data_IF_800113127399
#
_entry.id   IF_800113127399
#
_cell.length_a   1.000
_cell.length_b   1.000
_cell.length_c   1.000
_cell.angle_alpha   90.00
_cell.angle_beta   90.00
_cell.angle_gamma   90.00
#
_symmetry.space_group_name_H-M   'P 1'
#
loop_
_entity.id
_entity.type
_entity.pdbx_description
1 polymer ?
#
# COMPACT_ATOMS: atom_id res chain seq x y z
N UNK A 1 12.72 10.04 -14.99
CA UNK A 1 11.38 10.68 -14.40
C UNK A 1 10.82 11.27 -15.98
N UNK A 2 9.49 11.67 -15.69
CA UNK A 2 9.05 12.15 -17.20
C UNK A 2 9.41 13.68 -17.18
N UNK A 3 9.29 14.18 -18.42
CA UNK A 3 10.02 15.96 -18.25
C UNK A 3 8.74 16.55 -18.06
N UNK A 4 9.33 17.89 -17.91
CA UNK A 4 8.38 18.42 -17.25
C UNK A 4 6.85 18.82 -17.71
N UNK A 5 5.89 18.65 -17.00
CA UNK A 5 4.54 19.24 -17.45
C UNK A 5 4.00 17.76 -18.30
N UNK A 6 4.46 16.67 -18.53
CA UNK A 6 4.12 15.32 -19.32
C UNK A 6 4.60 14.20 -18.23
N UNK A 7 3.51 13.18 -18.64
CA UNK A 7 3.16 12.32 -18.54
C UNK A 7 2.96 11.76 -16.75
N UNK A 8 2.23 12.70 -16.53
CA UNK A 8 1.66 12.66 -14.77
C UNK A 8 1.00 11.14 -14.63
N UNK A 9 1.44 10.36 -13.39
CA UNK A 9 1.08 9.22 -12.92
C UNK A 9 1.15 7.86 -13.64
N UNK A 10 2.41 8.48 -14.99
CA UNK A 10 2.80 7.11 -15.76
C UNK A 10 4.39 6.66 -15.65
N UNK A 11 4.99 7.24 -14.10
CA UNK A 11 6.24 6.73 -13.91
C UNK A 11 6.42 6.58 -12.17
N UNK A 12 7.15 5.33 -12.04
CA UNK A 12 7.39 4.77 -10.72
C UNK A 12 7.64 3.56 -10.50
N UNK A 13 6.83 2.95 -9.77
CA UNK A 13 7.61 1.38 -9.20
C UNK A 13 5.77 0.98 -9.06
N UNK A 14 5.74 -0.40 -9.50
CA UNK A 14 4.61 -1.33 -9.49
C UNK A 14 4.92 -2.86 -8.84
N UNK A 15 4.11 -2.79 -7.82
CA UNK A 15 4.32 -4.42 -6.82
C UNK A 15 3.09 -5.36 -7.11
N UNK A 16 3.56 -6.11 -8.21
CA UNK A 16 2.11 -7.23 -8.13
C UNK A 16 2.56 -8.19 -7.10
N UNK A 17 1.73 -8.13 -6.49
CA UNK A 17 1.33 -8.45 -4.99
C UNK A 17 -0.14 -8.91 -4.58
N UNK A 18 -0.30 -10.42 -5.38
CA UNK A 18 -1.55 -11.11 -4.98
C UNK A 18 -1.94 -11.57 -3.87
N UNK A 19 -2.61 -11.10 -2.96
CA UNK A 19 -3.31 -11.36 -1.53
C UNK A 19 -4.07 -12.83 -1.44
N UNK A 20 -4.02 -14.06 -2.58
CA UNK A 20 -4.69 -14.86 -2.19
C UNK A 20 -4.24 -16.02 -1.50
N UNK A 21 -5.00 -16.67 -0.90
CA UNK A 21 -4.90 -16.58 0.82
C UNK A 21 -4.91 -15.67 1.92
N UNK A 22 -4.94 -14.61 1.97
CA UNK A 22 -4.64 -13.70 2.72
C UNK A 22 -6.09 -12.48 2.78
N UNK A 23 -6.72 -12.33 3.83
CA UNK A 23 -7.31 -11.19 4.06
C UNK A 23 -6.84 -10.29 5.05
N UNK A 24 -7.18 -8.76 5.26
CA UNK A 24 -7.22 -7.69 6.25
C UNK A 24 -5.82 -7.33 6.36
N UNK A 25 -5.23 -6.84 4.28
CA UNK A 25 -4.04 -6.78 3.71
C UNK A 25 -3.64 -5.06 4.21
N UNK A 26 -2.50 -4.88 4.72
CA UNK A 26 -1.58 -3.61 5.10
C UNK A 26 -0.46 -3.60 3.46
N UNK A 27 -0.13 -2.60 3.11
CA UNK A 27 1.03 -2.18 2.95
C UNK A 27 1.97 -1.43 3.50
N UNK A 28 2.25 -1.58 3.75
CA UNK A 28 3.94 -0.14 4.28
C UNK A 28 5.31 -0.12 3.89
N UNK A 29 6.05 0.97 3.37
CA UNK A 29 6.98 1.38 2.61
C UNK A 29 7.97 2.35 3.45
N UNK A 30 9.18 2.66 3.19
CA UNK A 30 9.96 3.86 3.38
C UNK A 30 9.96 4.22 1.96
N UNK A 31 9.87 6.11 1.81
CA UNK A 31 10.31 6.84 0.69
C UNK A 31 11.10 8.06 0.69
N UNK A 32 11.61 7.87 0.18
CA UNK A 32 13.16 9.05 -0.13
C UNK A 32 13.39 9.40 -1.89
N UNK A 33 12.28 11.03 -1.53
CA UNK A 33 12.97 12.01 -2.73
C UNK A 33 14.40 12.30 -3.17
N UNK A 34 15.51 12.92 -3.68
CA UNK A 34 16.11 13.52 -3.68
C UNK A 34 15.62 15.15 -3.92
N UNK A 35 16.71 16.05 -3.76
CA UNK A 35 15.86 17.63 -4.12
C UNK A 35 15.60 18.11 -5.36
N UNK A 36 15.70 17.15 -6.16
CA UNK A 36 14.75 17.51 -7.66
C UNK A 36 14.07 16.64 -8.05
N UNK A 37 13.71 15.68 -7.40
CA UNK A 37 12.72 14.86 -7.69
C UNK A 37 11.13 15.41 -7.42
N UNK A 38 10.00 14.72 -8.02
CA UNK A 38 8.41 14.97 -7.79
C UNK A 38 8.27 15.26 -6.35
N UNK A 39 8.04 16.28 -6.18
CA UNK A 39 7.60 16.47 -4.71
C UNK A 39 6.03 15.73 -4.28
N UNK A 40 5.48 15.22 -5.53
CA UNK A 40 4.19 14.57 -5.13
C UNK A 40 4.13 13.77 -6.01
N UNK A 41 3.91 11.95 -4.79
CA UNK A 41 3.56 10.71 -5.59
C UNK A 41 2.29 10.60 -5.13
N UNK A 42 1.79 9.56 -6.13
CA UNK A 42 0.44 8.87 -5.77
C UNK A 42 0.33 7.44 -5.55
N UNK A 43 0.42 6.69 -4.34
CA UNK A 43 -0.23 5.56 -4.33
C UNK A 43 -1.57 5.50 -4.80
N UNK A 44 -1.51 4.51 -6.07
CA UNK A 44 -2.59 3.64 -6.28
C UNK A 44 -2.65 2.32 -6.69
N UNK A 45 -3.28 1.61 -6.15
CA UNK A 45 -4.07 0.05 -6.08
C UNK A 45 -5.23 0.04 -7.22
N UNK A 46 -5.08 -1.55 -7.17
CA UNK A 46 -5.98 -2.00 -8.42
C UNK A 46 -6.85 -3.62 -7.67
N UNK A 47 -7.87 -3.67 -8.08
CA UNK A 47 -8.12 -5.47 -7.75
C UNK A 47 -8.00 -5.87 -8.91
N UNK A 48 -8.44 -5.77 -10.22
CA UNK A 48 -8.66 -6.27 -11.43
C UNK A 48 -7.04 -6.58 -12.46
N UNK A 49 -5.68 -5.68 -11.76
CA UNK A 49 -4.83 -5.42 -12.51
C UNK A 49 -4.90 -4.62 -13.63
N UNK A 50 -5.48 -3.76 -13.88
CA UNK A 50 -6.30 -3.03 -14.98
C UNK A 50 -7.02 -1.44 -14.91
N UNK A 51 -8.07 -1.36 -13.76
CA UNK A 51 -8.34 -0.36 -13.47
C UNK A 51 -7.54 -0.03 -12.31
N UNK A 52 -7.64 1.62 -12.08
CA UNK A 52 -6.37 1.84 -10.91
C UNK A 52 -7.26 3.13 -10.16
N UNK A 53 -7.09 2.57 -9.00
CA UNK A 53 -7.47 3.44 -8.01
C UNK A 53 -6.67 4.40 -7.01
N UNK A 54 -7.36 5.27 -7.49
CA UNK A 54 -6.40 6.98 -6.79
C UNK A 54 -6.26 6.38 -4.71
N UNK A 55 -5.29 6.60 -4.17
CA UNK A 55 -5.04 6.26 -2.92
C UNK A 55 -4.18 7.49 -2.95
N UNK A 56 -4.14 7.43 -1.32
CA UNK A 56 -3.61 8.65 -0.81
C UNK A 56 -2.14 9.13 -1.82
N UNK A 57 -1.87 10.63 -1.58
CA UNK A 57 -0.67 11.20 -2.41
C UNK A 57 -0.25 11.25 -1.28
N UNK A 58 0.81 11.12 -1.40
CA UNK A 58 2.58 11.31 -0.91
C UNK A 58 3.24 12.58 -1.10
N UNK A 59 3.24 13.37 0.18
CA UNK A 59 4.13 14.54 0.12
C UNK A 59 5.67 14.59 0.51
N UNK A 60 6.29 14.99 -0.28
CA UNK A 60 7.60 15.50 0.08
C UNK A 60 7.84 16.86 0.89
N UNK A 61 8.29 16.38 2.60
CA UNK A 61 8.63 17.69 3.29
C UNK A 61 9.97 18.40 3.03
N UNK A 62 10.40 17.90 1.85
CA UNK A 62 11.76 18.49 1.80
C UNK A 62 12.40 17.16 0.54
N UNK A 63 13.84 17.42 0.38
CA UNK A 63 15.22 16.71 0.14
C UNK A 63 15.57 15.75 0.31
N UNK A 64 16.54 14.38 0.18
CA UNK A 64 17.04 13.96 0.97
C UNK A 64 17.19 13.22 1.91
N UNK A 65 15.17 13.39 2.47
CA UNK A 65 15.70 12.68 3.82
C UNK A 65 14.50 11.08 3.77
N UNK A 66 14.37 10.68 4.21
CA UNK A 66 13.57 9.41 4.70
C UNK A 66 12.21 9.85 5.18
N UNK A 67 11.29 9.87 4.25
CA UNK A 67 9.60 10.05 4.74
C UNK A 67 9.11 9.08 5.35
N UNK A 68 8.70 9.05 6.23
CA UNK A 68 7.17 8.21 6.57
C UNK A 68 6.35 9.41 7.43
N UNK A 69 4.86 9.50 7.06
CA UNK A 69 4.13 10.13 7.71
C UNK A 69 4.33 10.68 9.31
N UNK A 70 4.19 12.00 9.32
CA UNK A 70 5.13 13.05 10.54
C UNK A 70 6.48 13.36 11.15
N UNK A 71 7.26 13.31 9.61
CA UNK A 71 8.34 13.90 9.38
C UNK A 71 8.95 13.44 10.55
N UNK A 72 9.23 12.04 10.77
CA UNK A 72 10.08 11.01 12.01
C UNK A 72 9.54 9.61 11.82
N UNK A 73 10.34 8.85 11.40
CA UNK A 73 10.55 7.08 12.30
C UNK A 73 8.98 6.36 11.61
N UNK A 74 8.18 6.97 10.84
CA UNK A 74 7.01 5.91 10.75
C UNK A 74 6.50 6.05 9.30
N UNK A 75 6.78 4.42 9.44
CA UNK A 75 6.80 3.91 7.79
C UNK A 75 5.26 4.26 7.04
N UNK A 76 5.01 4.68 5.75
CA UNK A 76 3.72 5.28 5.16
C UNK A 76 3.04 3.45 5.40
N UNK A 77 1.37 3.84 5.87
CA UNK A 77 0.74 2.89 5.91
C UNK A 77 -0.49 3.20 5.00
N UNK A 78 -0.76 1.87 4.26
CA UNK A 78 -2.05 2.08 3.57
C UNK A 78 -2.77 0.98 4.09
N UNK A 79 -3.96 1.51 4.35
CA UNK A 79 -4.74 -0.36 5.50
C UNK A 79 -5.94 -0.49 4.40
N UNK A 80 -5.77 -2.27 3.84
CA UNK A 80 -7.04 -2.53 3.34
C UNK A 80 -7.79 -3.62 4.22
N UNK A 81 -7.70 -3.44 5.83
CA UNK A 81 -8.08 -4.32 6.45
C UNK A 81 -10.14 -4.07 6.45
N UNK A 82 -11.17 -5.30 6.19
CA UNK A 82 -12.15 -5.08 6.04
C UNK A 82 -12.47 -5.19 4.46
N UNK A 83 -11.53 -4.67 3.90
CA UNK A 83 -12.10 -4.74 2.64
C UNK A 83 -12.37 -5.81 1.35
N UNK A 84 -13.00 -5.99 1.18
CA UNK A 84 -13.37 -7.72 0.76
C UNK A 84 -12.65 -7.48 -0.73
N UNK A 85 -12.25 -6.42 -1.45
CA UNK A 85 -12.07 -6.63 -2.82
C UNK A 85 -10.69 -7.02 -2.88
N UNK A 86 -9.74 -6.66 -1.81
CA UNK A 86 -8.04 -6.85 -1.29
C UNK A 86 -8.13 -8.08 -1.29
N UNK A 87 -9.32 -8.76 -0.36
CA UNK A 87 -8.85 -9.82 0.68
C UNK A 87 -9.33 -11.04 -0.46
N UNK A 88 -8.24 -12.48 -0.72
CA UNK A 88 -8.07 -13.32 -1.21
C UNK A 88 -7.78 -12.70 -3.12
N UNK A 89 -7.09 -12.16 -3.57
CA UNK A 89 -7.61 -11.45 -4.61
C UNK A 89 -6.12 -11.32 -5.54
N UNK A 90 -6.33 -12.53 -6.64
CA UNK A 90 -5.14 -13.06 -7.31
C UNK A 90 -4.58 -11.82 -8.10
N UNK A 91 -5.15 -10.55 -8.48
CA UNK A 91 -5.17 -9.40 -9.27
C UNK A 91 -4.68 -8.10 -8.80
N UNK A 92 -4.66 -8.67 -7.31
CA UNK A 92 -4.49 -7.40 -6.28
C UNK A 92 -2.86 -6.57 -6.66
N UNK A 93 -2.73 -5.33 -6.58
CA UNK A 93 -1.62 -4.85 -6.78
C UNK A 93 -1.42 -3.53 -6.46
N UNK A 94 -0.10 -2.81 -5.96
CA UNK A 94 0.00 -1.50 -5.98
C UNK A 94 1.09 -0.76 -6.40
N UNK A 95 1.03 0.53 -6.87
CA UNK A 95 2.11 1.41 -7.54
C UNK A 95 2.31 2.77 -7.25
N UNK A 96 3.28 3.35 -6.68
CA UNK A 96 3.84 4.71 -6.23
C UNK A 96 4.19 5.32 -7.70
N UNK A 97 3.56 6.42 -8.00
CA UNK A 97 3.51 7.14 -8.90
C UNK A 97 4.16 8.68 -8.89
N UNK A 98 5.01 9.41 -10.01
CA UNK A 98 4.78 10.73 -9.79
C UNK A 98 4.09 11.49 -10.29
N UNK A 99 3.41 12.11 -9.18
CA UNK A 99 2.21 13.28 -10.01
C UNK A 99 2.68 14.61 -9.39
N UNK A 100 1.45 15.07 -10.62
CA UNK A 100 2.25 17.22 -10.65
C UNK A 100 1.42 17.27 -9.41
N UNK A 101 1.68 18.76 -9.10
CA UNK A 101 1.54 19.35 -8.20
C UNK A 101 0.06 20.26 -8.57
N UNK A 102 -1.15 19.70 -7.05
CA UNK A 102 -2.20 20.24 -7.27
C UNK A 102 -3.01 20.77 -8.09
N UNK A 103 -3.75 20.79 -8.69
CA UNK A 103 -4.15 21.76 -9.30
C UNK A 103 -3.22 22.51 -10.55
N UNK A 104 -2.03 21.41 -10.93
CA UNK A 104 -1.53 22.42 -12.06
C UNK A 104 -1.41 21.52 -13.07
N UNK A 105 -0.17 21.40 -14.06
CA UNK A 105 0.31 20.86 -14.92
C UNK A 105 1.05 20.33 -14.93
N UNK A 106 2.41 20.48 -14.01
CA UNK A 106 3.43 20.62 -13.77
C UNK A 106 4.24 19.40 -12.09
N UNK A 107 5.50 19.24 -12.29
CA UNK A 107 6.12 18.42 -11.24
C UNK A 107 6.52 19.92 -10.77
N UNK A 108 6.71 19.55 -9.52
CA UNK A 108 7.42 20.79 -8.56
C UNK A 108 8.23 19.92 -7.96
N UNK A 109 9.54 20.70 -7.86
CA UNK A 109 11.03 19.78 -6.97
C UNK A 109 10.63 19.42 -5.21
N UNK A 110 10.92 18.05 -5.04
CA UNK A 110 10.26 17.72 -3.32
C UNK A 110 11.71 18.77 -2.69
N UNK A 111 12.50 19.28 -2.75
CA UNK A 111 13.34 20.72 -1.97
C UNK A 111 12.64 22.24 -2.47
N UNK A 112 12.52 22.98 -1.36
CA UNK A 112 12.05 24.40 -1.91
C UNK A 112 13.35 24.89 -2.41
N UNK A 113 12.59 26.00 -3.33
CA UNK A 113 13.67 26.81 -4.16
C UNK A 113 14.61 25.64 -4.86
N UNK A 114 13.94 25.04 -5.36
CA UNK A 114 15.06 23.93 -6.40
C UNK A 114 13.79 23.82 -7.43
N UNK A 115 14.20 23.43 -8.33
CA UNK A 115 13.29 22.95 -9.75
C UNK A 115 13.22 21.49 -10.42
N UNK A 116 12.18 20.80 -10.62
CA UNK A 116 11.95 19.45 -10.92
C UNK A 116 13.04 19.46 -12.07
N UNK A 117 13.96 18.08 -11.98
CA UNK A 117 14.80 17.63 -12.84
C UNK A 117 14.22 15.87 -13.18
N UNK A 118 14.57 15.35 -14.61
CA UNK A 118 14.16 14.11 -14.96
C UNK A 118 15.02 13.34 -14.66
N UNK A 119 16.62 13.53 -13.89
CA UNK A 119 17.57 12.94 -13.08
C UNK A 119 17.04 12.85 -11.51
N UNK A 120 15.84 13.48 -11.20
CA UNK A 120 15.90 13.63 -9.54
C UNK A 120 15.17 11.64 -9.55
N UNK A 121 15.43 11.70 -8.40
CA UNK A 121 15.32 10.34 -8.07
C UNK A 121 14.45 10.23 -6.68
N UNK A 122 13.43 8.91 -6.93
CA UNK A 122 12.97 8.77 -5.50
C UNK A 122 13.44 6.91 -5.29
N UNK A 123 13.37 6.95 -4.16
CA UNK A 123 14.11 5.33 -3.47
C UNK A 123 12.91 4.92 -2.57
N UNK A 124 13.10 3.91 -2.43
CA UNK A 124 12.25 3.27 -1.87
C UNK A 124 12.36 1.95 -0.99
N UNK A 125 11.89 1.58 0.73
CA UNK A 125 12.95 0.69 1.24
C UNK A 125 12.12 0.26 1.95
N UNK A 126 12.19 -0.68 2.28
CA UNK A 126 11.35 -1.58 3.56
C UNK A 126 9.61 -1.81 3.43
N UNK A 127 9.52 -2.20 1.67
CA UNK A 127 8.46 -2.40 1.42
C UNK A 127 7.86 -3.62 2.00
N UNK A 128 6.70 -3.69 2.56
CA UNK A 128 6.03 -4.83 3.27
C UNK A 128 4.71 -5.13 2.88
N UNK A 129 4.48 -6.24 2.79
CA UNK A 129 2.85 -6.48 2.53
C UNK A 129 1.97 -7.88 3.47
N UNK A 130 1.32 -7.29 4.20
CA UNK A 130 1.32 -8.51 5.67
C UNK A 130 -0.54 -8.55 5.39
N UNK A 131 -1.34 -9.56 5.51
CA UNK A 131 -2.31 -9.91 6.09
C UNK A 131 -2.17 -11.12 6.47
N UNK A 132 -3.48 -11.40 7.06
CA UNK A 132 -4.03 -12.96 8.05
C UNK A 132 -4.04 -13.71 7.15
N UNK A 133 -3.94 -14.89 7.15
CA UNK A 133 -4.57 -15.87 6.29
C UNK A 133 -5.90 -16.37 6.58
N UNK A 134 -6.52 -16.42 5.26
CA UNK A 134 -7.39 -16.69 5.07
C UNK A 134 -8.10 -18.48 5.70
N UNK A 135 -9.20 -18.37 6.52
CA UNK A 135 -8.88 -19.67 7.57
C UNK A 135 -9.99 -20.87 6.66
N UNK A 136 -9.42 -22.02 6.59
CA UNK A 136 -9.57 -22.72 5.91
C UNK A 136 -11.34 -23.26 6.29
N UNK A 137 -11.88 -23.81 5.45
CA UNK A 137 -13.12 -24.27 5.90
C UNK A 137 -12.97 -25.25 6.66
N UNK A 138 -12.29 -26.52 6.71
CA UNK A 138 -12.11 -27.30 7.45
C UNK A 138 -11.67 -26.93 8.80
N UNK A 139 -11.17 -26.19 8.77
CA UNK A 139 -10.37 -25.44 10.37
C UNK A 139 -11.36 -24.90 11.35
N UNK A 140 -12.70 -24.27 10.04
CA UNK A 140 -14.11 -23.87 11.01
C UNK A 140 -14.98 -24.58 12.11
N UNK A 141 -14.67 -26.15 10.96
CA UNK A 141 -15.43 -27.20 11.07
C UNK A 141 -14.82 -27.45 11.76
N UNK A 142 -13.68 -27.98 12.44
CA UNK A 142 -12.90 -28.58 13.55
C UNK A 142 -13.39 -27.90 15.04
N UNK A 143 -12.89 -26.83 14.52
CA UNK A 143 -13.61 -25.76 16.16
C UNK A 143 -14.74 -26.03 16.14
N UNK A 144 -15.71 -25.76 15.40
CA UNK A 144 -17.36 -25.98 15.92
C UNK A 144 -17.58 -27.70 16.38
N UNK A 145 -17.22 -28.27 15.81
CA UNK A 145 -17.59 -29.99 16.25
C UNK A 145 -16.33 -30.04 17.48
N UNK A 146 -15.36 -29.67 17.85
CA UNK A 146 -14.73 -29.21 19.14
C UNK A 146 -15.41 -28.79 20.26
N UNK A 147 -16.16 -27.36 20.10
CA UNK A 147 -16.85 -26.82 21.33
C UNK A 147 -18.40 -27.49 21.22
N UNK A 148 -18.80 -28.09 20.26
CA UNK A 148 -19.88 -28.82 20.42
C UNK A 148 -19.80 -30.47 20.87
N UNK A 149 -18.46 -30.52 20.90
CA UNK A 149 -18.33 -32.02 21.54
C UNK A 149 -17.96 -31.67 23.28
N UNK A 150 -17.31 -30.98 23.60
CA UNK A 150 -17.12 -30.03 24.54
C UNK A 150 -18.43 -30.25 25.63
N UNK A 151 -19.21 -29.10 24.69
CA UNK A 151 -20.29 -28.84 25.69
C UNK A 151 -21.33 -30.17 25.59
N UNK A 152 -21.46 -31.22 24.87
CA UNK A 152 -22.25 -32.80 24.98
C UNK A 152 -21.17 -33.38 26.10
N UNK A 153 -19.96 -33.12 25.91
CA UNK A 153 -19.26 -33.91 27.35
C UNK A 153 -19.82 -33.28 28.84
N UNK A 154 -19.76 -31.95 28.49
CA UNK A 154 -20.06 -31.23 29.82
C UNK A 154 -21.53 -31.77 30.22
N UNK A 155 -22.29 -31.92 29.36
CA UNK A 155 -24.00 -32.04 29.72
C UNK A 155 -24.54 -33.23 30.35
N UNK A 156 -23.34 -34.46 30.11
CA UNK A 156 -22.98 -35.98 29.87
C UNK A 156 -22.93 -36.23 31.66
N UNK A 157 -21.51 -35.11 32.04
CA UNK A 157 -21.36 -35.11 33.56
C UNK A 157 -22.12 -34.63 34.59
N UNK A 158 -22.78 -33.91 34.29
CA UNK A 158 -24.56 -33.94 34.87
C UNK A 158 -25.64 -33.82 35.44
N UNK A 159 -25.45 -35.55 34.92
CA UNK A 159 -26.54 -36.91 35.65
C UNK A 159 -26.28 -37.84 36.26
#
# INVERSE_FOLDING_TARGET
YPAQGAGNLTAGIVFNTPTTGYMNVTVQFDVRWSNTASKYLRFQYTYDGVNWNNGPQLVAGGGDWWYGPNNGNTRILVNFTGDTNADNNPNFAFRILAEFAPGTNAYEAAASGRSYSTSGTVRYDLVEVRGMVVPEPASLLALGVGVAGLIGLRRRNKR
#
